data_IF_681419486391
#
_entry.id   IF_681419486391
#
_cell.length_a   1.000
_cell.length_b   1.000
_cell.length_c   1.000
_cell.angle_alpha   90.00
_cell.angle_beta   90.00
_cell.angle_gamma   90.00
#
_symmetry.space_group_name_H-M   'P 1'
#
loop_
_entity.id
_entity.type
_entity.pdbx_description
1 polymer ?
#
# COMPACT_ATOMS: atom_id res chain seq x y z
N UNK A 1 131.69 -44.13 80.24
CA UNK A 1 132.80 -43.61 81.43
C UNK A 1 133.28 -45.02 82.24
N UNK A 2 134.70 -45.24 82.13
CA UNK A 2 134.96 -46.16 82.84
C UNK A 2 134.40 -47.30 83.68
N UNK A 3 134.68 -48.66 83.29
CA UNK A 3 134.90 -49.75 84.40
C UNK A 3 135.47 -49.19 85.44
N UNK A 4 135.77 -50.16 86.78
CA UNK A 4 136.34 -51.84 86.92
C UNK A 4 135.68 -52.55 88.08
N UNK A 5 136.35 -53.53 88.80
CA UNK A 5 136.96 -54.83 88.57
C UNK A 5 136.93 -55.70 89.73
N UNK A 6 137.50 -57.04 89.73
CA UNK A 6 137.80 -57.89 90.48
C UNK A 6 138.60 -58.00 91.16
N UNK A 7 138.92 -58.71 92.24
CA UNK A 7 139.78 -58.84 92.83
C UNK A 7 139.76 -60.55 93.55
N UNK A 8 141.04 -61.94 93.51
CA UNK A 8 142.09 -61.70 94.08
C UNK A 8 142.58 -62.01 95.23
N UNK A 9 143.33 -62.79 95.88
CA UNK A 9 144.26 -64.19 95.71
C UNK A 9 144.67 -64.68 96.66
N UNK A 10 145.10 -65.77 96.75
CA UNK A 10 146.59 -66.43 97.67
C UNK A 10 146.58 -67.11 98.68
N UNK A 11 147.31 -68.02 99.29
CA UNK A 11 148.39 -68.16 98.80
C UNK A 11 149.14 -69.58 99.69
N UNK A 12 149.42 -70.51 99.21
CA UNK A 12 150.72 -72.18 99.24
C UNK A 12 151.54 -71.46 100.37
N UNK A 13 151.99 -72.73 101.07
CA UNK A 13 153.27 -73.74 101.12
C UNK A 13 153.72 -74.86 101.89
N UNK A 14 154.24 -75.80 101.22
CA UNK A 14 155.77 -76.36 101.78
C UNK A 14 155.58 -77.43 102.60
N UNK A 15 156.43 -78.57 102.44
CA UNK A 15 157.69 -78.72 101.84
C UNK A 15 158.54 -80.36 102.23
N UNK A 16 159.49 -80.22 101.30
CA UNK A 16 160.31 -81.61 101.39
C UNK A 16 160.14 -83.45 101.74
N UNK A 17 160.50 -84.52 102.08
CA UNK A 17 161.77 -84.91 100.97
C UNK A 17 161.84 -86.62 101.69
N UNK A 18 162.71 -87.62 100.98
CA UNK A 18 162.64 -87.53 99.31
C UNK A 18 164.02 -88.51 99.44
N UNK A 19 164.21 -90.13 99.06
CA UNK A 19 165.21 -90.68 98.60
C UNK A 19 164.69 -92.15 98.06
N UNK A 20 165.57 -92.53 96.98
CA UNK A 20 165.73 -94.24 96.72
C UNK A 20 164.40 -94.93 96.49
N UNK A 21 164.33 -95.57 95.16
CA UNK A 21 165.04 -95.62 94.01
C UNK A 21 164.24 -97.22 93.37
N UNK A 22 163.94 -97.53 91.69
CA UNK A 22 163.99 -98.28 91.06
C UNK A 22 162.70 -99.81 91.50
N UNK A 23 161.40 -99.30 91.17
CA UNK A 23 161.43 -100.69 90.37
C UNK A 23 159.84 -100.05 89.82
N UNK A 24 158.90 -100.15 88.76
CA UNK A 24 157.76 -99.54 88.11
C UNK A 24 157.51 -98.59 87.14
N UNK A 25 157.61 -98.69 85.61
CA UNK A 25 157.19 -97.94 84.92
C UNK A 25 156.04 -98.44 84.00
N UNK A 26 155.13 -99.14 84.55
CA UNK A 26 154.20 -99.56 83.99
C UNK A 26 152.45 -98.95 84.32
N UNK A 27 152.94 -98.99 85.18
CA UNK A 27 151.21 -97.83 85.70
C UNK A 27 151.38 -96.30 85.21
N UNK A 28 151.98 -95.54 84.94
CA UNK A 28 151.74 -94.60 84.49
C UNK A 28 151.50 -93.79 82.88
N UNK A 29 151.43 -94.74 81.88
CA UNK A 29 150.96 -94.55 80.60
C UNK A 29 149.26 -94.76 80.56
N UNK A 30 148.74 -95.58 81.23
CA UNK A 30 147.70 -96.37 81.45
C UNK A 30 146.60 -95.13 82.31
N UNK A 31 146.84 -94.49 83.38
CA UNK A 31 146.62 -93.23 83.88
C UNK A 31 146.39 -92.09 83.04
N UNK A 32 147.51 -91.85 82.08
CA UNK A 32 146.96 -90.40 81.44
C UNK A 32 145.99 -90.85 80.73
N UNK A 33 146.09 -92.26 79.65
CA UNK A 33 144.82 -92.40 78.36
C UNK A 33 143.37 -92.24 78.85
N UNK A 34 143.01 -92.65 79.93
CA UNK A 34 141.84 -92.50 80.65
C UNK A 34 141.23 -91.20 81.57
N UNK A 35 142.08 -90.29 81.25
CA UNK A 35 142.20 -89.07 80.95
C UNK A 35 142.00 -88.14 80.61
N UNK A 36 142.46 -88.05 79.37
CA UNK A 36 142.58 -87.88 78.05
C UNK A 36 141.12 -88.15 77.47
N UNK A 37 140.55 -89.35 77.85
CA UNK A 37 138.83 -90.09 77.04
C UNK A 37 138.13 -89.44 78.57
N UNK A 38 138.07 -89.62 79.10
CA UNK A 38 137.11 -88.64 79.99
C UNK A 38 137.08 -87.28 79.54
N UNK A 39 137.95 -86.44 79.53
CA UNK A 39 137.94 -85.04 78.81
C UNK A 39 137.06 -85.01 77.86
N UNK A 40 137.64 -85.72 76.74
CA UNK A 40 137.09 -85.34 75.49
C UNK A 40 135.61 -86.09 75.62
N UNK A 41 135.14 -87.10 76.43
CA UNK A 41 133.41 -87.38 76.75
C UNK A 41 132.67 -86.20 77.31
N UNK A 42 133.65 -85.65 78.09
CA UNK A 42 132.87 -84.26 78.74
C UNK A 42 132.90 -83.32 77.43
N UNK A 43 133.74 -82.77 76.86
CA UNK A 43 133.68 -81.81 76.17
C UNK A 43 133.18 -81.93 74.97
N UNK A 44 132.66 -83.49 74.44
CA UNK A 44 132.11 -83.55 73.11
C UNK A 44 130.86 -84.28 73.92
N UNK A 45 130.27 -84.14 75.03
CA UNK A 45 129.16 -84.12 75.69
C UNK A 45 128.53 -82.56 76.07
N UNK A 46 129.09 -82.24 76.60
CA UNK A 46 128.72 -80.56 76.30
C UNK A 46 128.75 -79.80 75.56
N UNK A 47 129.57 -79.75 74.15
CA UNK A 47 129.56 -79.33 72.78
C UNK A 47 128.03 -80.14 72.27
N UNK A 48 127.79 -81.07 71.91
CA UNK A 48 126.60 -82.06 72.13
C UNK A 48 125.59 -81.36 72.18
N UNK A 49 125.00 -80.71 73.68
CA UNK A 49 123.94 -80.25 74.77
C UNK A 49 123.91 -78.88 73.85
N UNK A 50 124.87 -78.22 73.68
CA UNK A 50 124.62 -76.79 73.06
C UNK A 50 125.08 -77.21 71.84
N UNK A 51 124.88 -78.01 70.83
CA UNK A 51 124.28 -77.71 69.69
C UNK A 51 122.85 -78.55 69.32
N UNK A 52 122.70 -79.13 69.95
CA UNK A 52 121.46 -79.35 70.36
C UNK A 52 120.29 -78.44 71.01
N UNK A 53 120.49 -77.60 71.74
CA UNK A 53 120.21 -76.25 72.69
C UNK A 53 120.49 -74.93 71.43
N UNK A 54 121.06 -74.93 70.91
CA UNK A 54 120.95 -74.02 69.30
C UNK A 54 120.37 -74.31 68.34
N UNK A 55 119.89 -75.64 68.51
CA UNK A 55 119.23 -76.30 67.34
C UNK A 55 117.84 -75.79 67.37
N UNK A 56 117.19 -76.35 68.60
CA UNK A 56 115.74 -75.46 69.11
C UNK A 56 115.75 -74.58 69.30
N UNK A 57 116.38 -73.73 69.57
CA UNK A 57 116.27 -72.19 69.48
C UNK A 57 116.42 -71.58 68.55
N UNK A 58 117.18 -72.32 67.36
CA UNK A 58 116.77 -71.56 65.82
C UNK A 58 115.78 -72.09 65.47
N UNK A 59 114.95 -73.76 65.98
CA UNK A 59 113.48 -74.04 65.26
C UNK A 59 112.58 -73.06 66.00
N UNK A 60 112.94 -72.68 67.46
CA UNK A 60 111.78 -71.93 68.13
C UNK A 60 111.76 -70.25 67.83
N UNK A 61 112.78 -70.07 67.18
CA UNK A 61 113.31 -68.35 66.14
C UNK A 61 112.40 -68.57 64.98
N UNK A 62 112.37 -69.68 64.29
CA UNK A 62 111.56 -69.57 62.88
C UNK A 62 110.90 -70.06 62.70
N UNK A 63 109.77 -71.09 64.01
CA UNK A 63 108.65 -71.13 64.12
C UNK A 63 107.72 -69.70 65.02
N UNK A 64 108.66 -68.95 65.68
CA UNK A 64 107.86 -67.52 66.07
C UNK A 64 107.85 -66.65 65.17
N UNK A 65 109.20 -66.62 63.60
CA UNK A 65 109.06 -65.90 62.67
C UNK A 65 107.64 -65.75 61.67
N UNK A 66 107.25 -67.53 61.66
CA UNK A 66 106.67 -67.95 60.81
C UNK A 66 105.21 -67.49 61.47
N UNK A 67 104.67 -67.46 62.57
CA UNK A 67 103.70 -67.62 63.34
C UNK A 67 103.73 -65.66 63.59
N UNK A 68 104.64 -64.88 63.22
CA UNK A 68 104.57 -63.78 63.19
C UNK A 68 103.83 -63.22 61.88
N UNK A 69 104.41 -63.58 60.76
CA UNK A 69 104.50 -63.47 59.32
C UNK A 69 102.58 -63.80 59.27
N UNK A 70 102.51 -64.84 59.54
CA UNK A 70 100.91 -65.78 59.74
C UNK A 70 99.93 -64.28 60.37
N UNK A 71 100.25 -63.99 61.61
CA UNK A 71 99.14 -62.92 62.32
C UNK A 71 99.78 -61.74 61.33
N UNK A 72 100.80 -61.28 60.66
CA UNK A 72 100.61 -59.68 60.25
C UNK A 72 100.33 -59.79 58.59
N UNK A 73 99.87 -61.37 57.84
CA UNK A 73 99.42 -61.45 56.84
C UNK A 73 97.51 -61.79 57.63
N UNK A 74 97.05 -62.20 58.46
CA UNK A 74 95.82 -62.43 58.99
C UNK A 74 95.82 -60.44 59.24
N UNK A 75 96.51 -59.82 59.89
CA UNK A 75 96.44 -58.36 60.38
C UNK A 75 96.18 -57.39 58.83
N UNK A 76 96.94 -57.97 58.08
CA UNK A 76 96.27 -57.61 56.91
C UNK A 76 95.41 -57.49 55.73
N UNK A 77 94.77 -58.78 56.03
CA UNK A 77 93.89 -58.95 55.48
C UNK A 77 92.66 -58.71 56.18
N UNK A 78 92.52 -58.74 57.59
CA UNK A 78 91.21 -57.79 58.55
C UNK A 78 91.73 -56.61 58.10
N UNK A 79 92.80 -55.94 58.08
CA UNK A 79 92.69 -54.57 57.73
C UNK A 79 92.36 -54.36 56.10
N UNK A 80 92.36 -54.73 55.40
CA UNK A 80 92.28 -54.81 53.77
C UNK A 80 90.22 -55.10 53.93
N UNK A 81 90.20 -56.28 54.62
CA UNK A 81 88.38 -56.57 54.39
C UNK A 81 87.19 -55.25 54.98
N UNK A 82 88.19 -54.74 56.49
CA UNK A 82 87.90 -53.23 56.88
C UNK A 82 87.86 -52.10 56.19
N UNK A 83 88.85 -51.84 54.83
CA UNK A 83 89.23 -50.90 54.33
C UNK A 83 87.85 -51.17 52.73
N UNK A 84 87.89 -52.40 52.34
CA UNK A 84 87.20 -52.31 51.28
C UNK A 84 85.53 -52.57 51.82
N UNK A 85 84.99 -52.62 53.13
CA UNK A 85 84.26 -52.47 53.64
C UNK A 85 83.25 -50.97 53.97
N UNK A 86 84.36 -50.04 54.49
CA UNK A 86 84.61 -48.98 54.80
C UNK A 86 84.18 -47.98 53.62
N UNK A 87 84.92 -48.97 52.42
CA UNK A 87 84.73 -47.64 50.75
C UNK A 87 83.69 -48.29 50.21
N UNK A 88 83.08 -49.06 50.67
CA UNK A 88 81.37 -49.86 50.12
C UNK A 88 80.28 -48.83 50.82
N UNK A 89 80.75 -48.73 52.02
CA UNK A 89 79.69 -47.75 53.32
C UNK A 89 79.73 -46.48 52.69
N UNK A 90 81.08 -45.68 52.47
CA UNK A 90 81.13 -44.59 51.96
C UNK A 90 80.54 -44.46 50.62
N UNK A 91 80.69 -45.23 49.52
CA UNK A 91 80.12 -44.90 48.51
C UNK A 91 78.44 -45.38 48.66
N UNK A 92 78.10 -46.00 49.28
CA UNK A 92 76.42 -46.65 49.02
C UNK A 92 75.90 -44.84 50.04
N UNK A 93 76.74 -44.34 51.20
CA UNK A 93 76.62 -43.02 51.88
C UNK A 93 76.29 -41.59 50.70
N UNK A 94 77.77 -41.43 50.21
CA UNK A 94 77.64 -41.08 48.58
C UNK A 94 76.22 -41.18 47.74
N UNK A 95 76.37 -42.12 47.51
CA UNK A 95 75.19 -42.50 46.57
C UNK A 95 73.61 -42.01 46.94
N UNK A 96 73.60 -42.76 48.05
CA UNK A 96 72.21 -41.78 48.72
C UNK A 96 72.35 -40.09 48.89
N UNK A 97 73.33 -39.65 49.26
CA UNK A 97 73.51 -37.93 49.46
C UNK A 97 73.21 -37.41 48.39
N UNK A 98 74.13 -38.07 46.85
CA UNK A 98 74.07 -37.47 45.53
C UNK A 98 72.40 -37.50 45.04
N UNK A 99 71.57 -38.87 45.15
CA UNK A 99 70.05 -39.67 45.03
C UNK A 99 69.04 -38.36 45.50
N UNK A 100 69.24 -38.18 47.03
CA UNK A 100 69.14 -37.27 47.98
C UNK A 100 68.83 -35.78 46.98
N UNK A 101 69.90 -35.35 46.52
CA UNK A 101 69.96 -33.96 46.32
C UNK A 101 69.69 -33.73 44.50
N UNK A 102 69.90 -34.83 43.93
CA UNK A 102 69.27 -35.15 42.79
C UNK A 102 67.65 -34.92 42.81
N UNK A 103 66.94 -35.44 43.58
CA UNK A 103 66.00 -35.89 44.02
C UNK A 103 64.85 -34.01 43.99
N UNK A 104 65.78 -33.99 44.91
CA UNK A 104 65.37 -32.31 45.37
C UNK A 104 65.27 -31.05 43.94
N UNK A 105 66.68 -31.39 43.30
CA UNK A 105 67.00 -30.45 42.37
C UNK A 105 65.97 -30.33 41.30
N UNK A 106 65.88 -31.96 40.87
CA UNK A 106 64.59 -32.68 39.84
C UNK A 106 62.91 -31.99 40.03
N UNK A 107 62.56 -31.86 41.67
CA UNK A 107 61.26 -31.35 42.18
C UNK A 107 61.80 -29.78 41.64
N UNK A 108 62.62 -29.29 42.34
CA UNK A 108 62.67 -27.74 42.14
C UNK A 108 62.68 -27.08 40.61
N UNK A 109 63.22 -28.25 39.70
CA UNK A 109 63.06 -27.57 37.89
C UNK A 109 61.59 -28.18 37.79
N UNK A 110 60.68 -29.32 37.96
CA UNK A 110 59.34 -29.53 37.81
C UNK A 110 58.90 -28.58 38.36
N UNK A 111 58.95 -27.80 39.67
CA UNK A 111 57.61 -26.99 39.94
C UNK A 111 58.34 -25.89 39.50
N UNK A 112 59.82 -25.49 38.52
CA UNK A 112 59.81 -24.42 37.96
C UNK A 112 58.76 -24.36 36.75
N UNK A 113 59.17 -25.20 36.38
CA UNK A 113 58.34 -25.90 34.77
C UNK A 113 57.05 -25.34 35.00
N UNK A 114 56.37 -26.36 36.36
CA UNK A 114 54.81 -25.85 36.70
C UNK A 114 54.62 -24.39 36.52
N UNK A 115 54.80 -23.81 37.29
CA UNK A 115 55.01 -22.58 37.44
C UNK A 115 55.12 -21.45 36.22
N UNK A 116 56.10 -21.96 35.62
CA UNK A 116 55.71 -21.23 34.31
C UNK A 116 54.60 -21.46 33.47
N UNK A 117 54.19 -22.60 33.01
CA UNK A 117 53.23 -23.53 32.86
C UNK A 117 51.88 -22.46 33.64
N UNK A 118 51.72 -22.41 34.53
CA UNK A 118 50.72 -21.35 35.03
C UNK A 118 50.58 -20.13 35.04
N UNK A 119 52.01 -19.53 34.65
CA UNK A 119 52.32 -18.03 34.35
C UNK A 119 51.79 -17.88 32.78
N UNK A 120 52.14 -18.71 31.92
CA UNK A 120 51.73 -18.90 30.65
C UNK A 120 50.20 -18.75 30.09
N UNK A 121 49.22 -19.86 31.39
CA UNK A 121 48.03 -20.24 31.24
C UNK A 121 47.91 -18.97 31.33
N UNK A 122 48.27 -18.54 32.93
CA UNK A 122 47.15 -17.09 33.32
C UNK A 122 47.46 -15.67 32.45
N UNK A 123 48.57 -15.76 31.46
CA UNK A 123 49.00 -14.90 30.28
C UNK A 123 48.14 -14.79 29.18
N UNK A 124 48.01 -16.69 29.01
CA UNK A 124 46.61 -16.68 27.83
C UNK A 124 45.43 -16.44 28.00
N UNK A 125 44.92 -16.19 29.73
CA UNK A 125 43.78 -16.11 29.98
C UNK A 125 43.45 -14.98 30.04
N UNK A 126 44.69 -14.02 30.23
CA UNK A 126 44.43 -12.10 30.39
C UNK A 126 44.04 -11.80 28.86
N UNK A 127 45.10 -12.27 28.14
CA UNK A 127 44.81 -11.93 26.47
C UNK A 127 43.30 -11.93 26.11
N UNK A 128 42.91 -13.73 26.35
CA UNK A 128 41.53 -13.89 25.68
C UNK A 128 40.07 -13.27 26.53
N UNK A 129 40.54 -12.68 27.56
CA UNK A 129 39.90 -11.59 28.63
C UNK A 129 39.71 -10.42 27.81
N UNK A 130 41.36 -9.72 27.56
CA UNK A 130 41.40 -8.66 26.86
C UNK A 130 40.79 -9.01 25.21
N UNK A 131 40.58 -10.21 24.56
CA UNK A 131 40.22 -9.73 23.39
C UNK A 131 38.75 -9.91 23.21
N UNK A 132 38.15 -10.50 24.19
CA UNK A 132 36.68 -11.10 24.73
C UNK A 132 35.97 -9.73 24.90
N UNK A 133 36.81 -8.98 25.73
CA UNK A 133 36.69 -6.89 26.00
C UNK A 133 36.58 -6.43 24.47
N UNK A 134 37.47 -6.40 24.03
CA UNK A 134 37.68 -5.66 22.69
C UNK A 134 36.69 -6.09 22.02
N UNK A 135 36.15 -7.22 21.51
CA UNK A 135 35.15 -7.93 20.69
C UNK A 135 33.81 -7.33 20.94
N UNK A 136 33.59 -7.64 22.53
CA UNK A 136 32.36 -6.80 23.20
C UNK A 136 32.27 -5.35 22.93
N UNK A 137 33.19 -4.35 22.94
CA UNK A 137 32.77 -3.50 22.92
C UNK A 137 32.94 -2.73 21.20
N UNK A 138 33.67 -3.62 20.52
CA UNK A 138 33.14 -3.51 18.76
C UNK A 138 32.06 -4.01 18.62
N UNK A 139 31.30 -4.69 19.33
CA UNK A 139 29.86 -5.11 18.80
C UNK A 139 29.11 -4.31 19.46
N UNK A 140 29.15 -3.96 20.72
CA UNK A 140 28.19 -2.62 21.45
C UNK A 140 28.70 -1.43 20.68
N UNK A 141 29.33 -1.02 20.30
CA UNK A 141 29.79 0.63 19.22
C UNK A 141 29.31 0.11 17.74
N UNK A 142 29.13 -0.90 17.03
CA UNK A 142 28.74 -1.02 15.92
C UNK A 142 26.75 -1.26 16.26
N UNK A 143 26.48 -1.77 17.62
CA UNK A 143 24.86 -2.01 17.55
C UNK A 143 24.42 -0.34 17.60
N UNK A 144 25.26 0.32 18.75
CA UNK A 144 24.62 1.74 18.83
C UNK A 144 24.88 2.23 17.65
N UNK A 145 26.10 2.34 16.91
CA UNK A 145 26.17 3.11 15.43
C UNK A 145 25.00 2.45 14.58
N UNK A 146 24.60 1.35 14.36
CA UNK A 146 23.48 0.56 13.39
C UNK A 146 22.55 1.32 14.36
N UNK A 147 22.09 1.30 15.43
CA UNK A 147 20.75 1.86 16.03
C UNK A 147 20.22 3.46 15.96
N UNK A 148 21.75 3.92 16.06
CA UNK A 148 22.06 5.62 15.63
C UNK A 148 21.44 6.15 14.11
N UNK A 149 22.01 4.60 13.18
CA UNK A 149 21.23 5.16 11.52
C UNK A 149 19.95 4.76 11.10
N UNK A 150 19.30 3.75 11.96
CA UNK A 150 18.25 3.19 12.36
C UNK A 150 17.28 4.18 12.65
N UNK A 151 17.64 5.30 13.68
CA UNK A 151 16.97 6.09 13.83
C UNK A 151 16.97 7.38 13.56
N UNK A 152 18.03 7.62 12.72
CA UNK A 152 17.96 8.64 11.81
C UNK A 152 17.82 8.83 10.56
N UNK A 153 17.63 7.70 9.76
CA UNK A 153 16.61 7.31 8.37
C UNK A 153 14.95 6.90 9.20
N UNK A 154 14.76 6.61 10.05
CA UNK A 154 13.33 7.03 10.63
C UNK A 154 12.97 8.06 11.02
N UNK A 155 13.65 8.95 11.73
CA UNK A 155 12.90 10.56 11.73
C UNK A 155 13.38 11.13 10.29
N UNK A 156 14.56 10.81 9.30
CA UNK A 156 14.29 11.83 7.88
C UNK A 156 13.10 11.11 7.41
N UNK A 157 12.53 9.70 7.43
CA UNK A 157 11.40 8.85 6.24
C UNK A 157 10.07 9.91 7.28
N UNK A 158 9.81 10.03 8.85
CA UNK A 158 9.15 10.29 9.38
C UNK A 158 8.96 11.97 8.90
N UNK A 159 9.53 12.42 8.90
CA UNK A 159 10.04 14.11 8.32
C UNK A 159 9.35 14.36 6.88
N UNK A 160 9.70 13.50 5.87
CA UNK A 160 9.58 13.53 4.64
C UNK A 160 7.78 13.17 4.34
N UNK A 161 7.63 12.08 5.14
CA UNK A 161 6.23 11.69 5.45
C UNK A 161 5.34 12.84 5.85
N UNK A 162 5.40 13.58 6.91
CA UNK A 162 4.59 14.54 7.58
C UNK A 162 4.99 15.47 6.62
N UNK A 163 5.66 16.20 6.05
CA UNK A 163 5.68 17.06 4.85
C UNK A 163 5.16 16.82 3.76
N UNK A 164 4.81 15.62 3.15
CA UNK A 164 4.48 15.03 1.87
C UNK A 164 3.11 15.16 1.89
N UNK A 165 2.32 14.64 3.70
CA UNK A 165 0.82 14.91 3.91
C UNK A 165 0.59 16.27 4.08
N UNK A 166 1.58 17.33 4.63
CA UNK A 166 0.95 18.71 5.11
C UNK A 166 0.60 19.16 3.51
N UNK A 167 1.52 19.03 2.72
CA UNK A 167 1.55 19.38 1.33
C UNK A 167 0.52 18.62 0.45
N UNK A 168 -0.56 17.14 0.73
CA UNK A 168 -0.94 17.07 -0.43
C UNK A 168 -2.13 17.24 0.69
N UNK A 169 -2.64 17.58 2.02
CA UNK A 169 -3.31 18.55 2.98
C UNK A 169 -3.90 19.47 2.64
N UNK A 170 -2.88 20.34 2.21
CA UNK A 170 -3.11 22.10 1.95
C UNK A 170 -3.77 21.78 0.75
N UNK A 171 -2.60 20.85 -0.37
CA UNK A 171 -3.39 21.24 -1.83
C UNK A 171 -5.29 20.60 -1.31
N UNK A 172 -5.59 19.35 -1.27
CA UNK A 172 -6.77 18.89 -1.17
C UNK A 172 -7.66 20.47 -0.42
N UNK A 173 -7.16 21.00 0.33
CA UNK A 173 -8.03 21.97 1.44
C UNK A 173 -8.22 23.04 0.29
N UNK A 174 -6.80 23.61 -0.83
CA UNK A 174 -7.12 24.77 -1.58
C UNK A 174 -8.38 24.12 -2.87
N UNK A 175 -8.02 22.73 -3.29
CA UNK A 175 -8.99 22.06 -4.37
C UNK A 175 -10.41 22.40 -4.08
N UNK A 176 -10.65 22.39 -2.35
CA UNK A 176 -12.20 22.53 -2.13
C UNK A 176 -12.60 23.75 -2.30
N UNK A 177 -12.00 24.38 -1.42
CA UNK A 177 -12.13 26.06 -1.14
C UNK A 177 -12.00 26.65 -3.03
N UNK A 178 -11.30 26.63 -3.64
CA UNK A 178 -11.50 26.44 -4.91
C UNK A 178 -12.75 26.36 -5.88
N UNK A 179 -13.18 24.76 -5.68
CA UNK A 179 -14.12 24.73 -5.87
C UNK A 179 -15.51 24.62 -5.48
N UNK A 180 -15.57 25.17 -4.18
CA UNK A 180 -16.83 25.88 -3.45
C UNK A 180 -17.14 27.31 -4.18
N UNK A 181 -15.78 28.02 -3.93
CA UNK A 181 -16.00 29.32 -4.43
C UNK A 181 -16.52 29.81 -6.08
N UNK A 182 -16.00 28.80 -7.03
CA UNK A 182 -16.62 28.26 -8.06
C UNK A 182 -18.29 27.78 -8.51
N UNK A 183 -18.37 27.19 -7.76
CA UNK A 183 -19.74 26.41 -7.63
C UNK A 183 -20.57 27.51 -6.49
N UNK A 184 -20.24 28.49 -5.55
CA UNK A 184 -21.14 29.51 -5.54
C UNK A 184 -21.02 30.50 -6.19
N UNK A 185 -20.02 31.11 -7.18
CA UNK A 185 -19.95 32.25 -8.11
C UNK A 185 -20.95 31.67 -9.31
N UNK A 186 -20.68 30.54 -9.54
CA UNK A 186 -22.22 29.66 -10.90
C UNK A 186 -23.62 29.98 -10.10
N UNK A 187 -23.42 29.72 -8.76
CA UNK A 187 -24.93 29.60 -7.78
C UNK A 187 -25.49 31.08 -8.13
N UNK A 188 -25.03 31.78 -7.91
CA UNK A 188 -25.05 33.30 -7.93
C UNK A 188 -25.15 33.49 -9.24
N UNK A 189 -24.19 33.59 -10.61
CA UNK A 189 -24.64 33.69 -12.04
C UNK A 189 -25.91 33.13 -12.23
N UNK A 190 -26.23 31.82 -12.32
CA UNK A 190 -27.34 31.53 -12.52
C UNK A 190 -28.77 32.25 -11.82
N UNK A 191 -28.46 32.05 -10.38
CA UNK A 191 -29.31 32.94 -9.84
C UNK A 191 -29.76 34.35 -10.41
N UNK A 192 -28.86 35.12 -10.41
CA UNK A 192 -28.88 36.64 -11.07
C UNK A 192 -29.69 36.38 -12.41
N UNK A 193 -29.34 35.83 -13.49
CA UNK A 193 -29.52 35.54 -14.53
C UNK A 193 -31.08 34.46 -15.19
N UNK A 194 -31.77 33.77 -13.71
CA UNK A 194 -32.95 33.41 -13.91
C UNK A 194 -33.81 34.66 -13.50
N UNK A 195 -33.65 35.64 -12.68
CA UNK A 195 -33.87 36.20 -11.85
C UNK A 195 -34.59 37.35 -13.10
N UNK A 196 -33.08 37.78 -13.43
CA UNK A 196 -33.40 38.92 -14.53
C UNK A 196 -34.34 38.21 -15.74
N UNK A 197 -34.21 36.80 -16.30
CA UNK A 197 -34.85 36.34 -17.27
C UNK A 197 -36.42 36.55 -16.95
N UNK A 198 -37.02 35.92 -15.73
CA UNK A 198 -38.19 35.97 -14.77
C UNK A 198 -38.99 37.59 -15.12
N UNK A 199 -37.84 38.69 -14.64
CA UNK A 199 -38.64 39.47 -15.02
C UNK A 199 -38.63 39.81 -16.15
N UNK A 200 -37.87 39.85 -17.22
CA UNK A 200 -38.08 40.11 -18.94
C UNK A 200 -39.20 39.65 -19.04
N UNK A 201 -39.63 38.24 -18.87
CA UNK A 201 -40.72 37.55 -19.20
C UNK A 201 -42.00 37.99 -17.98
N UNK A 202 -41.78 38.57 -17.45
CA UNK A 202 -42.99 39.63 -16.65
C UNK A 202 -43.54 40.93 -17.30
N UNK A 203 -42.08 41.17 -17.35
CA UNK A 203 -42.32 43.31 -18.20
C UNK A 203 -43.25 43.06 -19.76
N UNK A 204 -42.17 41.92 -20.37
CA UNK A 204 -43.27 41.35 -21.85
C UNK A 204 -44.49 40.95 -21.66
N UNK A 205 -45.40 40.83 -20.76
CA UNK A 205 -46.20 40.06 -20.65
C UNK A 205 -47.12 41.04 -19.95
N UNK A 206 -46.44 42.01 -18.99
CA UNK A 206 -47.38 43.36 -18.75
C UNK A 206 -47.56 44.55 -19.61
N UNK A 207 -46.53 44.19 -20.90
CA UNK A 207 -46.64 45.55 -22.03
C UNK A 207 -47.34 44.73 -22.90
N UNK A 208 -47.49 42.93 -23.27
CA UNK A 208 -48.28 43.35 -23.97
C UNK A 208 -50.11 42.62 -23.47
N UNK A 209 -50.09 42.51 -22.32
CA UNK A 209 -51.54 42.35 -21.52
C UNK A 209 -51.69 43.96 -21.74
N UNK A 210 -51.40 45.08 -21.63
CA UNK A 210 -51.46 46.64 -21.85
C UNK A 210 -51.74 47.55 -23.16
N UNK A 211 -51.07 46.03 -24.23
CA UNK A 211 -51.32 46.71 -25.35
C UNK A 211 -52.82 45.43 -26.07
N UNK A 212 -53.06 44.93 -25.29
CA UNK A 212 -54.06 44.47 -25.64
C UNK A 212 -55.15 44.55 -25.02
N UNK A 213 -55.10 45.30 -23.84
CA UNK A 213 -56.13 46.56 -23.25
C UNK A 213 -56.44 47.55 -23.84
N UNK A 214 -55.19 48.67 -24.41
CA UNK A 214 -55.47 49.54 -24.97
C UNK A 214 -56.01 49.28 -26.50
N UNK A 215 -55.56 48.07 -27.43
CA UNK A 215 -56.57 48.01 -28.25
C UNK A 215 -57.86 47.43 -28.48
N UNK A 216 -58.07 47.22 -27.48
CA UNK A 216 -59.55 46.74 -26.84
C UNK A 216 -60.57 47.66 -26.34
N UNK A 217 -60.03 48.87 -25.72
CA UNK A 217 -60.74 49.98 -25.91
C UNK A 217 -60.65 50.77 -27.03
N UNK A 218 -59.40 50.92 -27.49
CA UNK A 218 -59.43 51.75 -28.64
C UNK A 218 -60.68 51.11 -30.04
N UNK A 219 -60.92 49.47 -29.79
CA UNK A 219 -62.30 49.38 -30.75
C UNK A 219 -63.29 49.83 -30.31
N UNK A 220 -63.25 49.80 -28.31
CA UNK A 220 -65.11 49.83 -28.19
C UNK A 220 -65.31 51.39 -28.20
N UNK A 221 -64.55 52.28 -28.48
CA UNK A 221 -64.22 53.79 -28.59
C UNK A 221 -64.76 53.88 -30.00
N UNK A 222 -63.93 52.80 -30.85
CA UNK A 222 -64.58 52.66 -32.36
C UNK A 222 -66.09 52.63 -32.85
N UNK A 223 -66.53 51.45 -32.39
CA UNK A 223 -67.38 50.98 -32.25
C UNK A 223 -68.96 51.83 -31.76
N UNK A 224 -68.38 52.43 -30.60
CA UNK A 224 -69.34 53.11 -29.59
C UNK A 224 -69.26 54.53 -30.74
N UNK A 225 -68.63 55.53 -31.71
CA UNK A 225 -68.28 56.30 -32.40
C UNK A 225 -69.36 55.71 -33.53
N UNK A 226 -69.18 54.52 -34.66
CA UNK A 226 -70.07 54.08 -35.36
C UNK A 226 -71.10 53.99 -34.75
N UNK A 227 -71.47 53.41 -33.60
CA UNK A 227 -73.37 53.35 -33.35
C UNK A 227 -73.62 54.94 -33.11
N UNK A 228 -73.01 55.97 -32.47
CA UNK A 228 -73.29 57.40 -32.54
C UNK A 228 -73.39 57.72 -33.88
N UNK A 229 -72.58 57.88 -34.76
CA UNK A 229 -72.50 57.92 -36.28
C UNK A 229 -73.94 57.32 -37.32
N UNK A 230 -74.00 56.02 -36.79
CA UNK A 230 -75.34 55.28 -37.21
C UNK A 230 -76.75 55.56 -36.82
N UNK A 231 -76.71 55.97 -35.21
CA UNK A 231 -78.46 56.44 -34.58
C UNK A 231 -77.90 58.21 -35.04
N UNK A 232 -77.01 58.58 -35.61
CA UNK A 232 -77.35 60.17 -35.95
C UNK A 232 -78.04 60.21 -37.58
N UNK A 233 -77.39 58.38 -38.42
CA UNK A 233 -77.58 58.60 -39.68
C UNK A 233 -79.46 58.47 -39.73
N UNK A 234 -79.53 57.40 -38.34
CA UNK A 234 -80.55 56.92 -38.54
C UNK A 234 -81.79 58.20 -38.09
N UNK A 235 -81.42 58.70 -37.44
CA UNK A 235 -82.00 59.86 -37.13
C UNK A 235 -82.48 61.46 -38.23
N UNK A 236 -81.18 61.23 -38.77
CA UNK A 236 -81.25 61.83 -40.24
C UNK A 236 -82.32 61.24 -40.98
N UNK A 237 -82.67 60.21 -41.32
CA UNK A 237 -83.13 59.33 -42.34
C UNK A 237 -84.90 59.41 -41.55
N UNK A 238 -84.98 59.44 -40.54
CA UNK A 238 -86.01 59.61 -39.77
C UNK A 238 -86.93 60.66 -40.05
N UNK A 239 -86.27 61.90 -40.45
CA UNK A 239 -86.75 63.35 -40.48
C UNK A 239 -86.65 63.31 -42.08
N UNK A 240 -86.13 62.77 -43.00
CA UNK A 240 -86.12 63.05 -44.13
C UNK A 240 -87.16 62.05 -44.44
N UNK A 241 -87.82 60.95 -43.98
CA UNK A 241 -88.70 59.94 -44.23
C UNK A 241 -90.21 61.26 -43.74
N UNK A 242 -90.05 61.95 -42.86
CA UNK A 242 -91.01 62.62 -42.62
C UNK A 242 -91.16 63.49 -43.60
N UNK A 243 -90.20 64.32 -43.79
CA UNK A 243 -90.51 65.01 -44.79
C UNK A 243 -90.73 64.58 -46.59
N UNK A 244 -90.74 63.46 -46.79
CA UNK A 244 -90.68 62.92 -47.72
C UNK A 244 -92.17 61.89 -47.89
N UNK A 245 -92.99 62.30 -46.63
CA UNK A 245 -94.25 61.49 -46.72
C UNK A 245 -94.45 60.21 -46.20
N UNK A 246 -93.20 59.95 -45.83
CA UNK A 246 -93.60 58.63 -45.34
C UNK A 246 -92.41 57.35 -45.73
N UNK A 247 -92.00 55.88 -44.78
CA UNK A 247 -91.14 55.57 -45.12
C UNK A 247 -90.60 54.80 -46.31
N UNK A 248 -92.22 54.53 -47.57
CA UNK A 248 -92.16 54.48 -48.72
C UNK A 248 -91.63 55.79 -49.67
N UNK A 249 -91.49 56.75 -49.77
CA UNK A 249 -91.26 57.84 -50.15
C UNK A 249 -89.83 58.33 -49.96
N UNK A 250 -88.98 58.30 -49.08
CA UNK A 250 -87.60 57.60 -48.86
C UNK A 250 -87.33 56.63 -49.81
N UNK A 251 -87.94 55.30 -49.38
CA UNK A 251 -87.31 54.18 -49.97
C UNK A 251 -87.47 54.82 -51.26
N UNK A 252 -88.32 54.90 -52.06
CA UNK A 252 -88.02 55.46 -53.52
C UNK A 252 -87.41 56.61 -53.84
N UNK A 253 -87.53 57.68 -53.11
CA UNK A 253 -86.23 58.16 -53.25
C UNK A 253 -84.82 57.62 -53.42
N UNK A 254 -84.10 57.16 -52.09
CA UNK A 254 -83.20 55.96 -51.88
C UNK A 254 -82.88 55.23 -53.48
N UNK A 255 -83.76 54.56 -53.65
CA UNK A 255 -83.65 53.79 -55.21
C UNK A 255 -83.10 54.24 -56.53
N UNK A 256 -84.13 55.56 -56.31
CA UNK A 256 -83.36 56.70 -57.48
C UNK A 256 -82.16 56.88 -57.74
N UNK A 257 -81.52 57.62 -56.11
CA UNK A 257 -80.48 58.38 -55.74
C UNK A 257 -79.47 56.67 -55.85
N UNK A 258 -79.70 55.47 -55.37
CA UNK A 258 -78.69 54.85 -55.42
C UNK A 258 -78.82 54.08 -56.75
N UNK A 259 -79.65 54.40 -58.15
CA UNK A 259 -79.55 53.90 -59.24
C UNK A 259 -80.57 52.38 -59.20
N UNK A 260 -80.78 52.03 -58.44
CA UNK A 260 -81.39 50.16 -57.99
C UNK A 260 -82.61 50.13 -58.88
N UNK A 261 -83.70 50.86 -59.49
CA UNK A 261 -83.93 50.89 -60.87
C UNK A 261 -83.36 50.57 -62.02
N UNK A 262 -82.35 51.30 -62.24
CA UNK A 262 -80.92 51.15 -63.27
C UNK A 262 -80.66 49.89 -63.49
N UNK A 263 -80.28 49.19 -61.85
CA UNK A 263 -79.87 47.63 -61.70
C UNK A 263 -80.82 46.95 -61.80
N UNK A 264 -81.63 46.90 -61.58
CA UNK A 264 -83.11 46.05 -61.47
C UNK A 264 -83.38 46.17 -62.85
N UNK A 265 -83.49 47.32 -63.89
CA UNK A 265 -83.96 47.17 -65.37
C UNK A 265 -82.56 46.29 -66.00
N UNK A 266 -81.49 46.11 -66.03
CA UNK A 266 -80.05 45.75 -66.57
C UNK A 266 -80.67 44.06 -66.46
N UNK A 267 -81.01 43.78 -64.39
CA UNK A 267 -80.82 42.45 -64.20
C UNK A 267 -82.01 41.87 -65.09
N UNK A 268 -83.51 42.48 -65.03
CA UNK A 268 -84.66 42.02 -65.89
C UNK A 268 -84.02 42.16 -67.50
N UNK A 269 -83.55 42.79 -67.99
CA UNK A 269 -83.09 43.16 -69.47
C UNK A 269 -82.60 41.47 -69.73
N UNK A 270 -81.61 41.13 -69.14
CA UNK A 270 -80.18 39.92 -69.17
C UNK A 270 -81.01 38.93 -68.91
N UNK A 271 -82.13 38.84 -67.61
CA UNK A 271 -83.18 37.91 -67.75
C UNK A 271 -84.01 37.19 -68.90
N UNK A 272 -84.59 37.87 -69.05
CA UNK A 272 -85.73 38.12 -70.83
C UNK A 272 -84.70 38.11 -72.10
N UNK A 273 -83.32 38.58 -71.77
CA UNK A 273 -82.45 38.46 -73.10
C UNK A 273 -82.14 36.41 -72.53
N UNK A 274 -82.40 35.80 -71.42
CA UNK A 274 -81.95 34.29 -71.67
C UNK A 274 -83.29 33.58 -71.32
N UNK A 275 -84.13 34.31 -71.94
CA UNK A 275 -85.87 33.79 -71.90
C UNK A 275 -86.11 33.11 -73.55
N UNK A 276 -84.47 33.26 -74.95
CA UNK A 276 -85.27 32.89 -75.77
C UNK A 276 -85.98 32.18 -76.31
N UNK A 277 -86.98 32.24 -76.40
CA UNK A 277 -87.98 30.72 -77.25
C UNK A 277 -87.80 30.89 -78.54
N UNK A 278 -87.58 29.36 -79.13
CA UNK A 278 -87.35 28.94 -80.68
C UNK A 278 -88.68 28.53 -81.00
N UNK A 279 -89.47 29.37 -81.15
CA UNK A 279 -91.12 29.08 -81.78
C UNK A 279 -90.80 28.38 -83.66
N UNK A 280 -90.83 27.23 -83.90
CA UNK A 280 -90.65 27.09 -85.48
C UNK A 280 -92.23 26.25 -85.83
N UNK A 281 -92.73 27.35 -86.63
CA UNK A 281 -94.00 27.39 -87.63
C UNK A 281 -93.90 25.90 -88.36
N UNK A 282 -94.45 24.68 -88.08
CA UNK A 282 -94.81 23.44 -89.32
C UNK A 282 -95.71 24.19 -89.63
N UNK A 283 -96.24 23.74 -91.09
CA UNK A 283 -96.85 23.80 -92.03
C UNK A 283 -97.95 22.31 -91.79
N UNK A 284 -99.09 22.30 -91.40
CA UNK A 284 -99.66 21.00 -91.86
C UNK A 284 -101.16 21.20 -92.43
N UNK A 285 -101.48 20.20 -93.66
CA UNK A 285 -102.97 21.17 -94.07
C UNK A 285 -103.83 19.92 -93.87
N UNK A 286 -105.25 20.10 -94.10
CA UNK A 286 -106.14 19.38 -94.57
C UNK A 286 -106.78 18.39 -93.66
N UNK A 287 -108.28 18.52 -93.68
CA UNK A 287 -109.13 17.51 -92.90
C UNK A 287 -109.92 18.42 -92.38
N UNK A 288 -111.05 18.34 -93.25
CA UNK A 288 -112.17 17.90 -94.18
C UNK A 288 -114.10 18.10 -94.04
N UNK A 289 -114.56 18.80 -94.58
CA UNK A 289 -116.09 18.97 -94.47
C UNK A 289 -116.52 19.50 -95.24
N UNK A 290 -116.60 19.81 -96.67
CA UNK A 290 -117.98 20.05 -97.63
C UNK A 290 -118.45 21.73 -97.52
N UNK A 291 -118.54 22.39 -98.65
CA UNK A 291 -119.80 22.93 -98.75
C UNK A 291 -119.34 24.43 -99.33
N UNK A 292 -118.69 24.71 -100.57
CA UNK A 292 -119.04 26.16 -101.17
C UNK A 292 -117.87 26.97 -100.72
N UNK A 293 -117.78 27.89 -101.94
CA UNK A 293 -116.35 28.45 -102.42
C UNK A 293 -116.02 29.86 -101.74
N UNK A 294 -115.00 30.42 -100.95
CA UNK A 294 -114.51 31.37 -101.08
C UNK A 294 -115.10 32.90 -100.54
N UNK A 295 -115.22 33.48 -99.54
CA UNK A 295 -114.27 34.51 -99.68
C UNK A 295 -113.32 34.45 -97.87
N UNK A 296 -112.18 35.00 -97.73
CA UNK A 296 -111.53 34.89 -96.37
C UNK A 296 -111.36 35.92 -95.65
N UNK A 297 -111.74 35.58 -94.86
CA UNK A 297 -111.26 35.97 -92.92
C UNK A 297 -111.64 35.23 -91.60
N UNK A 298 -110.84 34.98 -91.03
CA UNK A 298 -111.28 34.34 -89.64
C UNK A 298 -109.65 33.64 -88.79
N UNK A 299 -108.58 33.48 -89.54
CA UNK A 299 -107.95 32.12 -88.77
C UNK A 299 -106.91 32.90 -87.64
N UNK A 300 -106.89 34.17 -87.64
CA UNK A 300 -105.88 34.84 -86.31
C UNK A 300 -106.72 34.77 -85.01
N UNK A 301 -108.29 34.25 -84.51
CA UNK A 301 -108.62 34.57 -83.36
C UNK A 301 -108.36 33.43 -82.31
N UNK A 302 -108.53 32.21 -83.07
CA UNK A 302 -108.68 31.16 -82.53
C UNK A 302 -107.53 30.58 -81.87
N UNK A 303 -106.01 31.27 -82.36
CA UNK A 303 -104.91 30.81 -81.93
C UNK A 303 -104.47 31.75 -80.95
N UNK A 304 -105.01 33.26 -80.78
CA UNK A 304 -104.81 34.16 -80.11
C UNK A 304 -105.79 33.35 -78.30
N UNK A 305 -106.90 33.17 -78.48
CA UNK A 305 -107.78 32.43 -77.58
C UNK A 305 -107.16 31.47 -76.53
N UNK A 306 -106.33 30.99 -77.50
CA UNK A 306 -105.61 29.39 -76.97
C UNK A 306 -104.45 29.44 -75.97
N UNK A 307 -103.67 30.99 -76.59
CA UNK A 307 -102.26 31.10 -75.40
C UNK A 307 -103.18 31.89 -74.46
N UNK A 308 -104.04 32.70 -74.73
CA UNK A 308 -104.33 33.16 -73.15
C UNK A 308 -105.28 32.69 -72.10
N UNK A 309 -105.63 30.84 -72.41
CA UNK A 309 -106.04 29.90 -71.87
C UNK A 309 -104.70 28.96 -71.39
N UNK A 310 -103.97 29.28 -71.95
CA UNK A 310 -102.57 28.93 -71.06
C UNK A 310 -101.69 30.04 -70.11
N UNK A 311 -101.90 30.25 -70.20
CA UNK A 311 -101.27 31.32 -68.90
C UNK A 311 -102.06 31.09 -67.35
N UNK A 312 -101.44 30.45 -66.33
CA UNK A 312 -101.94 30.37 -64.82
C UNK A 312 -101.42 31.98 -64.52
N UNK A 313 -102.41 32.16 -63.41
CA UNK A 313 -102.72 33.34 -62.88
C UNK A 313 -101.91 34.16 -61.91
N UNK A 314 -100.88 33.99 -62.58
CA UNK A 314 -99.67 34.57 -61.99
C UNK A 314 -99.90 36.71 -61.35
N UNK A 315 -100.89 37.01 -61.70
CA UNK A 315 -101.83 37.84 -60.42
C UNK A 315 -102.44 38.12 -59.67
N UNK A 316 -102.49 36.87 -58.76
CA UNK A 316 -103.16 36.42 -57.50
C UNK A 316 -101.72 36.31 -56.31
N UNK A 317 -100.90 35.62 -56.95
CA UNK A 317 -99.95 34.97 -55.76
C UNK A 317 -98.92 36.57 -55.35
N UNK A 318 -98.71 37.62 -56.33
CA UNK A 318 -97.87 38.51 -56.62
C UNK A 318 -98.71 39.48 -55.45
N UNK A 319 -100.15 39.93 -55.38
CA UNK A 319 -101.29 40.27 -54.41
C UNK A 319 -100.74 39.95 -53.20
N UNK A 320 -101.18 38.34 -53.20
CA UNK A 320 -100.63 37.55 -51.38
C UNK A 320 -99.36 37.77 -51.01
N UNK A 321 -98.54 37.56 -51.76
CA UNK A 321 -97.34 37.26 -51.23
C UNK A 321 -96.62 39.30 -51.02
N UNK A 322 -96.99 39.80 -51.59
CA UNK A 322 -96.60 41.75 -51.33
C UNK A 322 -97.64 42.65 -50.68
N UNK A 323 -98.72 42.21 -50.33
CA UNK A 323 -100.10 43.29 -49.71
C UNK A 323 -99.96 44.53 -50.44
N UNK A 324 -99.62 44.78 -51.60
CA UNK A 324 -99.85 45.77 -52.51
C UNK A 324 -100.87 46.16 -53.31
N UNK A 325 -101.93 46.56 -53.29
CA UNK A 325 -102.55 46.93 -53.84
C UNK A 325 -102.43 47.74 -55.22
N UNK A 326 -102.49 47.93 -56.28
CA UNK A 326 -102.53 48.58 -57.18
C UNK A 326 -103.58 49.13 -57.90
N UNK A 327 -103.18 51.07 -59.07
CA UNK A 327 -104.11 51.65 -58.93
C UNK A 327 -105.97 51.53 -59.74
N UNK A 328 -107.13 51.50 -59.52
CA UNK A 328 -107.88 51.54 -59.83
C UNK A 328 -108.27 51.48 -61.51
N UNK A 329 -107.89 52.51 -62.05
CA UNK A 329 -108.10 52.61 -63.70
C UNK A 329 -107.33 51.56 -64.16
N UNK A 330 -106.64 50.80 -63.70
CA UNK A 330 -106.09 49.30 -64.48
C UNK A 330 -107.12 48.00 -64.44
N UNK A 331 -107.71 47.96 -63.79
CA UNK A 331 -108.94 47.18 -63.56
C UNK A 331 -110.07 47.45 -64.10
N UNK A 332 -110.70 48.23 -65.48
CA UNK A 332 -111.96 48.18 -65.77
C UNK A 332 -113.06 47.34 -65.07
N UNK A 333 -114.11 47.95 -64.52
CA UNK A 333 -115.75 47.41 -63.70
C UNK A 333 -115.60 45.80 -64.01
N UNK A 334 -114.95 45.01 -63.36
CA UNK A 334 -115.73 43.61 -63.08
C UNK A 334 -114.73 42.96 -61.54
N UNK A 335 -113.72 43.46 -61.55
CA UNK A 335 -113.33 43.38 -59.80
C UNK A 335 -113.99 44.02 -58.94
N UNK A 336 -114.21 45.29 -59.20
CA UNK A 336 -115.28 45.73 -58.38
C UNK A 336 -116.70 45.85 -57.92
N UNK A 337 -117.29 44.79 -58.63
CA UNK A 337 -118.64 44.19 -58.49
C UNK A 337 -118.14 43.18 -57.55
N UNK A 338 -117.54 42.07 -57.87
CA UNK A 338 -117.54 40.65 -57.09
C UNK A 338 -116.54 40.68 -55.32
N UNK A 339 -116.16 42.31 -55.16
CA UNK A 339 -115.97 42.38 -53.92
C UNK A 339 -116.98 43.33 -53.76
N UNK A 340 -117.94 43.57 -54.11
CA UNK A 340 -119.10 44.41 -53.80
C UNK A 340 -120.38 43.02 -52.95
N UNK A 341 -119.98 42.04 -54.27
CA UNK A 341 -121.08 40.65 -53.19
C UNK A 341 -120.81 40.11 -52.79
N UNK A 342 -118.90 39.94 -52.31
CA UNK A 342 -118.76 39.33 -51.29
C UNK A 342 -119.04 40.21 -49.80
N UNK A 343 -118.91 41.67 -50.04
CA UNK A 343 -119.53 42.31 -49.03
C UNK A 343 -120.53 42.28 -48.68
N UNK A 344 -121.32 42.15 -49.76
CA UNK A 344 -123.05 42.15 -49.47
C UNK A 344 -123.44 40.53 -48.54
N UNK A 345 -122.82 39.66 -49.15
CA UNK A 345 -122.93 38.32 -48.39
C UNK A 345 -121.77 38.26 -47.04
N UNK A 346 -121.22 39.11 -46.43
CA UNK A 346 -120.58 39.38 -45.44
C UNK A 346 -121.82 39.83 -44.83
N UNK A 347 -122.62 40.81 -45.02
CA UNK A 347 -123.32 41.82 -44.01
C UNK A 347 -124.70 40.97 -44.04
N UNK A 348 -125.16 40.35 -44.73
CA UNK A 348 -126.62 39.31 -44.03
C UNK A 348 -126.06 38.23 -43.65
N UNK A 349 -124.70 38.24 -42.99
CA UNK A 349 -124.67 37.27 -42.07
C UNK A 349 -124.55 37.46 -40.65
N UNK A 350 -124.87 38.62 -40.89
CA UNK A 350 -124.67 39.36 -39.23
C UNK A 350 -126.42 40.51 -38.65
N UNK A 351 -127.40 39.95 -39.33
CA UNK A 351 -128.36 40.42 -38.89
C UNK A 351 -129.26 41.29 -40.06
#
# INVERSE_FOLDING_TARGET
MRAPPVRCVGCVRCSKSGQQLRVNFSNINQARIDVAEARLRGDVGESKRQGEQEREIAKIHADTAVAKTERDIERGEAEAKLATRKAAFDRDVEIARIEANRSTEAKDEELKREVAMKRAQAEIERLRAKDVVSAQISRESKQQAADAKAYEVAAQARADFEKSKQATDALAYKTKLDAAAQAQADFDRVSKATDAAAYKTKLDAEAWSAAAIKNADANLVKKLKEAEGLTAMAGAYAKLSEAFGGPAGLLQYMMIEKGTYVELAKANAAAIHGLQPKISVWNTGAQGGAGGPADGNGSQVDTMRNIYQMLPPLMTTINEQTGITLPEWQFGRLAGEMSKLEIAKQANGSK
#
